data_IF_238286538983
#
_entry.id   IF_238286538983
#
_cell.length_a   1.000
_cell.length_b   1.000
_cell.length_c   1.000
_cell.angle_alpha   90.00
_cell.angle_beta   90.00
_cell.angle_gamma   90.00
#
_symmetry.space_group_name_H-M   'P 1'
#
loop_
_entity.id
_entity.type
_entity.pdbx_description
1 polymer ?
#
# COMPACT_ATOMS: atom_id res chain seq x y z
N UNK A 1 -76.15 28.16 -3.56
CA UNK A 1 -75.43 26.89 -4.32
C UNK A 1 -73.51 26.93 -4.49
N UNK A 2 -73.33 28.25 -4.66
CA UNK A 2 -71.93 28.57 -5.05
C UNK A 2 -71.00 28.69 -3.76
N UNK A 3 -71.94 28.53 -2.87
CA UNK A 3 -70.43 28.82 -1.42
C UNK A 3 -69.80 27.36 -0.80
N UNK A 4 -71.35 26.63 -1.05
CA UNK A 4 -70.35 25.39 -0.88
C UNK A 4 -69.48 25.04 -1.46
N UNK A 5 -69.77 25.46 -2.63
CA UNK A 5 -68.29 25.21 -3.81
C UNK A 5 -67.24 25.77 -3.59
N UNK A 6 -66.80 26.64 -3.18
CA UNK A 6 -65.81 27.33 -2.28
C UNK A 6 -65.22 26.83 -1.22
N UNK A 7 -66.15 26.69 -0.49
CA UNK A 7 -65.71 25.76 1.08
C UNK A 7 -65.09 24.62 0.98
N UNK A 8 -65.47 23.59 -0.12
CA UNK A 8 -65.19 22.25 -0.73
C UNK A 8 -63.87 22.25 -1.30
N UNK A 9 -63.21 23.30 -1.83
CA UNK A 9 -61.90 23.97 -2.94
C UNK A 9 -60.95 24.22 -2.02
N UNK A 10 -61.72 25.04 -0.89
CA UNK A 10 -60.35 25.57 0.59
C UNK A 10 -60.22 24.22 0.44
N UNK A 11 -60.93 23.54 1.09
CA UNK A 11 -60.65 22.26 2.00
C UNK A 11 -59.86 21.39 1.64
N UNK A 12 -59.70 21.40 0.20
CA UNK A 12 -58.90 20.75 -0.61
C UNK A 12 -57.94 21.04 -1.17
N UNK A 13 -57.89 22.32 -1.46
CA UNK A 13 -56.28 23.08 -1.85
C UNK A 13 -55.49 23.50 -0.78
N UNK A 14 -56.17 23.85 1.24
CA UNK A 14 -55.01 23.85 2.08
C UNK A 14 -54.39 23.06 2.41
N UNK A 15 -54.99 21.54 2.66
CA UNK A 15 -53.78 20.43 2.88
C UNK A 15 -53.27 19.90 1.73
N UNK A 16 -53.46 20.13 0.58
CA UNK A 16 -52.58 19.77 -0.82
C UNK A 16 -51.36 20.61 -0.30
N UNK A 17 -51.60 21.67 -0.09
CA UNK A 17 -50.82 23.00 -0.20
C UNK A 17 -49.65 22.46 0.94
N UNK A 18 -50.10 22.24 2.61
CA UNK A 18 -49.53 21.65 3.59
C UNK A 18 -48.54 20.14 3.45
N UNK A 19 -49.28 19.39 2.86
CA UNK A 19 -48.59 18.27 2.14
C UNK A 19 -47.53 18.85 0.87
N UNK A 20 -48.16 19.66 0.12
CA UNK A 20 -46.51 20.08 -0.90
C UNK A 20 -45.48 20.55 -0.17
N UNK A 21 -45.78 21.79 0.73
CA UNK A 21 -45.06 22.27 1.32
C UNK A 21 -44.18 21.51 2.31
N UNK A 22 -44.64 20.08 3.49
CA UNK A 22 -43.79 19.41 4.13
C UNK A 22 -43.36 18.30 3.09
N UNK A 23 -43.87 17.93 1.77
CA UNK A 23 -42.66 16.70 0.57
C UNK A 23 -41.70 17.68 0.41
N UNK A 24 -42.17 19.52 0.16
CA UNK A 24 -40.84 19.96 -0.72
C UNK A 24 -39.92 20.28 0.43
N UNK A 25 -39.75 20.15 1.58
CA UNK A 25 -38.96 19.95 2.85
C UNK A 25 -38.14 18.89 3.24
N UNK A 26 -39.03 17.95 2.85
CA UNK A 26 -38.30 16.58 2.73
C UNK A 26 -37.59 15.98 1.98
N UNK A 27 -37.48 16.71 0.59
CA UNK A 27 -36.59 16.22 -0.30
C UNK A 27 -35.22 16.48 0.05
N UNK A 28 -34.18 15.68 0.09
CA UNK A 28 -32.76 16.28 0.32
C UNK A 28 -32.54 17.20 -0.99
N UNK A 29 -32.00 18.89 0.06
CA UNK A 29 -31.45 19.51 -1.04
C UNK A 29 -29.93 19.08 -1.81
N UNK A 30 -30.17 18.96 -3.06
CA UNK A 30 -29.47 18.77 -3.82
C UNK A 30 -27.96 19.71 -3.76
N UNK A 31 -27.59 20.23 -2.70
CA UNK A 31 -26.69 21.05 -2.23
C UNK A 31 -25.14 20.44 -2.64
N UNK A 32 -24.96 19.30 -1.87
CA UNK A 32 -23.92 18.57 -1.90
C UNK A 32 -22.69 18.67 -3.82
N UNK A 33 -23.79 18.40 -4.96
CA UNK A 33 -23.50 18.36 -6.24
C UNK A 33 -22.84 20.17 -6.63
N UNK A 34 -23.37 20.89 -6.21
CA UNK A 34 -23.03 22.28 -6.22
C UNK A 34 -22.29 22.91 -5.76
N UNK A 35 -21.64 22.56 -4.42
CA UNK A 35 -20.49 22.89 -3.78
C UNK A 35 -19.25 22.05 -4.15
N UNK A 36 -19.51 21.05 -4.31
CA UNK A 36 -18.89 19.94 -4.84
C UNK A 36 -18.14 20.07 -6.29
N UNK A 37 -19.02 21.09 -7.48
CA UNK A 37 -18.77 21.13 -8.11
C UNK A 37 -18.12 22.78 -8.35
N UNK A 38 -18.41 23.82 -7.24
CA UNK A 38 -17.79 24.69 -7.01
C UNK A 38 -15.99 24.74 -6.44
N UNK A 39 -15.79 23.34 -5.31
CA UNK A 39 -14.56 23.30 -4.66
C UNK A 39 -13.40 22.75 -5.80
N UNK A 40 -14.24 22.09 -6.93
CA UNK A 40 -13.70 21.32 -7.98
C UNK A 40 -13.16 22.43 -9.05
N UNK A 41 -13.34 23.18 -9.55
CA UNK A 41 -13.46 24.22 -9.97
C UNK A 41 -12.52 25.35 -9.86
N UNK A 42 -12.73 25.71 -8.23
CA UNK A 42 -11.60 26.56 -7.26
C UNK A 42 -10.41 25.79 -7.12
N UNK A 43 -10.39 24.64 -6.81
CA UNK A 43 -8.81 23.88 -7.16
C UNK A 43 -8.40 23.97 -8.35
N UNK A 44 -8.90 22.98 -9.28
CA UNK A 44 -8.67 23.68 -11.05
C UNK A 44 -7.96 24.96 -11.13
N UNK A 45 -8.59 26.26 -10.74
CA UNK A 45 -8.04 27.24 -11.06
C UNK A 45 -6.62 27.56 -10.11
N UNK A 46 -6.41 27.32 -9.05
CA UNK A 46 -5.27 27.28 -8.42
C UNK A 46 -4.30 26.44 -9.35
N UNK A 47 -4.35 25.50 -9.91
CA UNK A 47 -4.07 24.35 -10.92
C UNK A 47 -3.49 25.29 -11.89
N UNK A 48 -4.31 26.14 -12.90
CA UNK A 48 -4.31 27.01 -13.99
C UNK A 48 -3.02 28.06 -13.64
N UNK A 49 -3.22 28.55 -12.45
CA UNK A 49 -2.25 29.92 -11.95
C UNK A 49 -1.13 29.49 -11.45
N UNK A 50 -0.93 28.18 -11.61
CA UNK A 50 0.42 27.59 -11.33
C UNK A 50 0.71 27.82 -9.92
N UNK A 51 -0.60 27.36 -8.81
CA UNK A 51 -0.75 27.73 -7.43
C UNK A 51 -0.56 26.28 -6.99
N UNK A 52 0.15 25.28 -7.07
CA UNK A 52 -0.44 23.69 -6.72
C UNK A 52 -0.35 23.54 -5.26
N UNK A 53 -0.17 24.06 -4.37
CA UNK A 53 -0.14 23.71 -2.81
C UNK A 53 -1.77 24.17 -2.41
N UNK A 54 -2.14 25.60 -2.70
CA UNK A 54 -3.25 25.86 -3.11
C UNK A 54 -4.76 24.98 -3.12
N UNK A 55 -4.26 24.53 -4.74
CA UNK A 55 -4.88 23.34 -5.28
C UNK A 55 -5.23 22.46 -4.18
N UNK A 56 -4.08 21.55 -3.61
CA UNK A 56 -4.24 20.40 -3.04
C UNK A 56 -5.07 20.81 -1.86
N UNK A 57 -4.50 22.07 -1.05
CA UNK A 57 -5.04 22.39 0.17
C UNK A 57 -6.89 22.20 0.11
N UNK A 58 -7.13 23.19 -1.18
CA UNK A 58 -8.67 23.43 -1.20
C UNK A 58 -9.48 21.63 -1.35
N UNK A 59 -8.68 21.00 -2.43
CA UNK A 59 -9.28 19.56 -2.72
C UNK A 59 -9.15 18.52 -1.33
N UNK A 60 -8.35 18.92 -0.39
CA UNK A 60 -8.29 17.88 0.80
C UNK A 60 -9.37 18.48 1.66
N UNK A 61 -9.54 19.99 1.89
CA UNK A 61 -10.35 20.82 2.77
C UNK A 61 -11.75 20.52 2.53
N UNK A 62 -11.79 20.22 0.91
CA UNK A 62 -13.23 20.76 -0.01
C UNK A 62 -13.90 19.71 -0.50
N UNK A 63 -13.33 18.38 -0.54
CA UNK A 63 -13.97 17.42 -0.91
C UNK A 63 -14.47 16.33 0.14
N UNK A 64 -15.33 16.24 0.58
CA UNK A 64 -15.96 15.05 1.29
C UNK A 64 -15.25 13.22 1.17
N UNK A 65 -14.65 13.12 1.92
CA UNK A 65 -14.36 11.65 1.61
C UNK A 65 -15.64 10.81 1.43
N UNK A 66 -15.83 10.46 0.36
CA UNK A 66 -17.19 9.67 0.70
C UNK A 66 -16.42 8.14 -0.42
N UNK A 67 -17.16 7.35 -0.58
CA UNK A 67 -16.71 5.81 -1.07
C UNK A 67 -16.21 6.57 -2.63
N UNK A 68 -17.25 7.43 -2.99
CA UNK A 68 -16.97 7.65 -4.60
C UNK A 68 -15.55 8.48 -4.22
N UNK A 69 -15.18 9.51 -3.82
CA UNK A 69 -14.15 10.42 -3.92
C UNK A 69 -12.73 9.94 -3.51
N UNK A 70 -12.85 8.58 -2.40
CA UNK A 70 -11.72 8.11 -2.24
C UNK A 70 -10.48 7.52 -3.48
N UNK A 71 -10.89 7.02 -4.51
CA UNK A 71 -10.30 7.12 -5.39
C UNK A 71 -9.17 8.02 -6.02
N UNK A 72 -10.18 8.99 -5.98
CA UNK A 72 -9.39 10.41 -6.75
C UNK A 72 -8.24 10.71 -5.64
N UNK A 73 -8.79 11.12 -4.33
CA UNK A 73 -7.65 11.26 -3.10
C UNK A 73 -6.28 10.30 -3.40
N UNK A 74 -6.65 9.27 -3.49
CA UNK A 74 -5.57 8.12 -3.38
C UNK A 74 -4.61 8.22 -4.45
N UNK A 75 -5.31 8.39 -6.16
CA UNK A 75 -4.63 9.39 -7.57
C UNK A 75 -4.06 9.85 -7.04
N UNK A 76 -4.56 11.71 -6.88
CA UNK A 76 -4.18 12.49 -6.14
C UNK A 76 -2.38 12.21 -5.12
N UNK A 77 -2.46 11.56 -4.48
CA UNK A 77 -1.30 11.06 -3.61
C UNK A 77 -0.41 10.50 -4.13
N UNK A 78 -0.89 9.83 -4.93
CA UNK A 78 -0.01 8.73 -5.73
C UNK A 78 0.90 9.67 -6.86
N UNK A 79 -0.07 10.81 -7.55
CA UNK A 79 0.72 11.28 -8.44
C UNK A 79 1.48 12.35 -7.66
N UNK A 80 1.42 12.81 -6.57
CA UNK A 80 2.62 13.64 -5.85
C UNK A 80 3.51 12.83 -5.40
N UNK A 81 3.34 11.46 -5.20
CA UNK A 81 5.04 10.49 -4.99
C UNK A 81 5.57 10.50 -6.28
N UNK A 82 4.60 10.25 -7.49
CA UNK A 82 5.68 10.18 -8.28
C UNK A 82 6.34 11.31 -9.02
N UNK A 83 5.84 12.66 -8.65
CA UNK A 83 6.31 13.72 -9.01
C UNK A 83 7.38 14.19 -7.65
N UNK A 84 8.11 13.41 -7.04
CA UNK A 84 9.04 13.40 -5.70
C UNK A 84 8.34 14.64 -4.54
N UNK A 85 7.16 14.59 -4.34
CA UNK A 85 6.52 15.37 -3.60
C UNK A 85 5.89 15.04 -2.68
N UNK A 86 6.76 14.34 -1.79
CA UNK A 86 6.60 13.07 -1.17
C UNK A 86 5.72 13.39 -0.02
N UNK A 87 5.88 14.59 0.64
CA UNK A 87 5.52 15.35 1.91
C UNK A 87 4.19 15.41 1.41
N UNK A 88 4.14 15.83 0.54
CA UNK A 88 2.44 15.93 -0.10
C UNK A 88 1.68 14.70 0.24
N UNK A 89 2.28 13.73 -0.53
CA UNK A 89 1.58 12.51 -0.80
C UNK A 89 1.34 12.09 0.74
N UNK A 90 2.37 12.11 1.64
CA UNK A 90 2.10 11.79 3.19
C UNK A 90 0.78 12.49 3.66
N UNK A 91 0.68 14.02 3.23
CA UNK A 91 -0.60 14.46 3.85
C UNK A 91 -1.59 14.46 3.51
N UNK A 92 -1.57 14.18 2.24
CA UNK A 92 -3.25 13.68 1.22
C UNK A 92 -3.55 12.24 2.26
N UNK A 93 -2.69 11.15 1.84
CA UNK A 93 -3.14 9.97 2.48
C UNK A 93 -3.55 9.86 3.76
N UNK A 94 -2.81 10.67 4.59
CA UNK A 94 -2.98 11.02 6.03
C UNK A 94 -4.21 11.86 6.88
N UNK A 95 -4.53 12.45 5.82
CA UNK A 95 -6.05 13.26 6.11
C UNK A 95 -7.36 11.92 5.10
N UNK A 96 -6.90 11.41 4.48
CA UNK A 96 -7.96 10.40 4.29
C UNK A 96 -8.31 9.37 5.34
N UNK A 97 -7.12 8.54 5.64
CA UNK A 97 -6.97 8.66 7.54
C UNK A 97 -7.90 8.75 8.50
N UNK A 98 -8.09 9.95 8.33
CA UNK A 98 -8.36 10.58 9.42
C UNK A 98 -10.40 10.92 9.61
N UNK A 99 -10.50 10.34 8.54
CA UNK A 99 -12.11 10.47 8.74
C UNK A 99 -12.46 9.03 8.73
N UNK A 100 -13.75 9.23 9.72
CA UNK A 100 -14.68 8.75 10.16
C UNK A 100 -15.41 7.44 8.95
N UNK A 101 -15.62 8.16 7.46
CA UNK A 101 -16.67 7.47 6.88
C UNK A 101 -15.96 6.25 6.16
N UNK A 102 -14.87 5.64 6.22
CA UNK A 102 -13.94 4.71 5.35
C UNK A 102 -14.69 3.24 5.76
N UNK A 103 -14.98 2.22 4.88
CA UNK A 103 -14.78 1.07 5.76
C UNK A 103 -13.30 0.35 5.99
N UNK A 104 -13.35 -0.71 6.02
CA UNK A 104 -12.16 -1.46 6.48
C UNK A 104 -10.99 -1.41 5.49
N UNK A 105 -11.50 -1.79 4.27
CA UNK A 105 -10.75 -2.07 3.31
C UNK A 105 -10.21 -0.83 2.82
N UNK A 106 -11.02 0.09 2.29
CA UNK A 106 -10.69 1.38 2.00
C UNK A 106 -9.45 1.83 2.93
N UNK A 107 -9.57 1.83 4.45
CA UNK A 107 -8.79 2.28 4.95
C UNK A 107 -6.80 1.24 4.67
N UNK A 108 -7.35 0.09 4.53
CA UNK A 108 -6.67 -0.77 4.22
C UNK A 108 -5.11 -0.57 2.89
N UNK A 109 -6.17 0.26 2.59
CA UNK A 109 -5.46 0.85 0.56
C UNK A 109 -4.99 2.16 0.68
N UNK A 110 -5.40 3.18 1.83
CA UNK A 110 -5.03 4.20 2.49
C UNK A 110 -3.76 3.94 3.18
N UNK A 111 -3.07 3.00 3.84
CA UNK A 111 -2.30 2.90 4.63
C UNK A 111 -1.45 1.94 4.09
N UNK A 112 -1.74 0.99 2.91
CA UNK A 112 -0.75 0.58 1.85
C UNK A 112 0.38 1.88 0.96
N UNK A 113 -0.91 2.85 0.70
CA UNK A 113 -0.40 3.97 0.02
C UNK A 113 0.29 5.03 0.78
N UNK A 114 -0.06 4.73 2.20
CA UNK A 114 0.90 6.11 3.07
C UNK A 114 2.17 5.17 3.62
N UNK A 115 2.32 3.91 3.30
CA UNK A 115 3.57 2.61 3.57
C UNK A 115 4.43 3.22 2.53
N UNK A 116 3.81 3.11 1.21
CA UNK A 116 4.64 3.99 -0.23
C UNK A 116 5.46 5.45 0.42
N UNK A 117 4.22 6.06 0.53
CA UNK A 117 4.90 7.46 0.74
C UNK A 117 5.79 7.42 1.42
N UNK A 118 5.60 6.84 2.46
CA UNK A 118 6.92 6.43 3.73
C UNK A 118 8.22 6.09 3.05
N UNK A 119 8.05 4.75 2.59
CA UNK A 119 9.42 3.87 1.32
C UNK A 119 10.32 4.90 0.72
N UNK A 120 9.03 5.91 -0.07
CA UNK A 120 9.93 6.88 -1.34
C UNK A 120 10.79 8.22 -0.20
N UNK A 121 9.91 8.72 0.93
CA UNK A 121 10.43 9.19 1.72
C UNK A 121 11.93 9.32 2.57
N UNK A 122 12.12 7.50 2.21
CA UNK A 122 13.23 6.77 3.02
C UNK A 122 13.07 6.84 4.74
N UNK A 123 11.83 6.89 4.96
CA UNK A 123 11.22 6.68 6.41
C UNK A 123 11.00 5.20 6.44
N UNK A 124 11.94 4.13 6.35
CA UNK A 124 11.80 2.86 6.16
C UNK A 124 10.91 1.92 7.64
N UNK A 125 11.55 2.62 9.07
CA UNK A 125 10.60 2.39 10.44
C UNK A 125 8.78 2.83 10.28
N UNK A 126 8.96 3.94 9.52
CA UNK A 126 7.51 3.80 9.72
C UNK A 126 6.71 2.82 8.32
N UNK A 127 7.32 2.57 7.59
CA UNK A 127 6.67 1.82 5.90
C UNK A 127 6.49 0.35 6.64
N UNK A 128 7.40 0.17 7.44
CA UNK A 128 7.49 -1.13 8.19
C UNK A 128 6.38 -1.82 8.46
N UNK A 129 6.33 -0.82 10.21
CA UNK A 129 5.08 -1.14 10.52
C UNK A 129 3.43 -0.90 10.41
N UNK A 130 3.26 0.16 8.86
CA UNK A 130 2.41 -0.04 7.95
C UNK A 130 1.98 -1.47 7.86
N UNK A 131 3.18 -2.05 6.81
CA UNK A 131 2.92 -2.83 6.33
C UNK A 131 3.01 -4.19 7.33
N UNK A 132 3.71 -4.37 7.51
CA UNK A 132 3.00 -5.38 9.37
C UNK A 132 1.77 -5.41 9.28
N UNK A 133 1.14 -4.16 9.79
CA UNK A 133 -0.39 -3.87 10.16
C UNK A 133 -1.22 -4.38 9.48
N UNK A 134 -0.99 -4.45 7.96
CA UNK A 134 -1.34 -4.83 6.49
C UNK A 134 -1.20 -6.87 6.75
N UNK A 135 -0.20 -6.77 6.80
CA UNK A 135 0.04 -8.36 6.83
C UNK A 135 -0.64 -9.19 8.04
N UNK A 136 -0.65 -8.94 8.87
CA UNK A 136 -2.19 -9.49 9.91
C UNK A 136 -3.26 -9.19 9.60
N UNK A 137 -3.85 -8.21 9.51
CA UNK A 137 -5.31 -7.52 9.51
C UNK A 137 -6.22 -7.61 8.06
N UNK A 138 -5.31 -7.77 7.17
CA UNK A 138 -6.26 -7.62 5.60
C UNK A 138 -6.35 -9.13 4.73
N UNK A 139 -7.19 -8.82 3.81
CA UNK A 139 -7.97 -9.54 2.86
C UNK A 139 -6.38 -10.06 1.61
N UNK A 140 -5.88 -11.13 1.15
CA UNK A 140 -5.51 -11.89 0.74
C UNK A 140 -4.46 -11.09 -0.61
N UNK A 141 -4.80 -10.01 -1.13
CA UNK A 141 -4.43 -9.39 -2.39
C UNK A 141 -3.49 -8.24 -1.52
N UNK A 142 -3.67 -7.08 -0.67
CA UNK A 142 -2.59 -6.04 0.06
C UNK A 142 -2.11 -6.67 1.06
N UNK A 143 -2.18 -7.89 1.38
CA UNK A 143 -1.24 -8.71 2.36
C UNK A 143 -0.21 -9.28 0.97
N UNK A 144 -0.73 -9.70 -0.11
CA UNK A 144 0.69 -10.02 -0.81
C UNK A 144 1.64 -8.39 -1.14
N UNK A 145 0.95 -7.76 -1.52
CA UNK A 145 1.88 -6.74 -1.92
C UNK A 145 2.19 -5.66 -0.56
N UNK A 146 2.08 -5.79 0.52
CA UNK A 146 2.62 -5.36 2.28
C UNK A 146 3.93 -6.32 1.99
N UNK A 147 3.77 -7.65 1.65
CA UNK A 147 4.99 -8.51 1.90
C UNK A 147 6.05 -8.25 0.94
N UNK A 148 5.81 -7.87 0.14
CA UNK A 148 6.64 -7.66 -1.09
C UNK A 148 7.55 -6.10 -0.82
N UNK A 149 6.97 -4.91 -0.66
CA UNK A 149 7.40 -3.86 0.34
C UNK A 149 8.37 -4.42 2.07
N UNK A 150 7.66 -5.34 2.65
CA UNK A 150 8.54 -5.85 3.83
C UNK A 150 10.36 -6.42 3.34
N UNK A 151 9.97 -7.31 2.02
CA UNK A 151 10.97 -7.84 1.48
C UNK A 151 11.65 -6.70 0.75
N UNK A 152 11.56 -5.69 0.13
CA UNK A 152 12.49 -4.41 -0.15
C UNK A 152 13.20 -3.75 0.80
N UNK A 153 11.97 -3.44 1.72
CA UNK A 153 12.86 -2.81 3.29
C UNK A 153 14.25 -3.60 3.72
N UNK A 154 13.53 -4.75 4.10
CA UNK A 154 14.60 -5.58 4.91
C UNK A 154 16.08 -5.97 4.05
N UNK A 155 15.93 -5.93 2.67
CA UNK A 155 16.61 -6.20 1.27
C UNK A 155 17.51 -4.88 1.49
N UNK A 156 16.76 -3.73 1.53
CA UNK A 156 17.98 -2.35 1.71
C UNK A 156 18.42 -1.93 2.74
N UNK A 157 17.94 -2.93 4.22
CA UNK A 157 18.18 -2.73 5.53
C UNK A 157 19.20 -3.67 5.69
N UNK A 158 19.76 -4.28 4.81
CA UNK A 158 20.73 -6.17 5.02
C UNK A 158 19.98 -7.04 6.40
N UNK A 159 18.58 -6.75 6.38
CA UNK A 159 18.19 -7.88 7.47
C UNK A 159 17.62 -8.66 6.82
N UNK A 160 18.91 -9.87 5.96
CA UNK A 160 18.75 -10.82 5.74
C UNK A 160 18.04 -12.07 5.93
N UNK A 161 17.60 -12.26 7.59
CA UNK A 161 16.63 -13.43 8.13
C UNK A 161 15.35 -12.74 8.20
N UNK A 162 14.74 -11.33 7.88
CA UNK A 162 13.62 -10.63 8.03
C UNK A 162 12.85 -11.03 6.76
N UNK A 163 14.06 -10.71 5.48
CA UNK A 163 13.79 -10.79 4.16
C UNK A 163 13.39 -12.18 3.79
N UNK A 164 13.86 -13.22 4.34
CA UNK A 164 13.73 -14.63 4.20
C UNK A 164 11.86 -15.17 4.49
N UNK A 165 11.79 -14.50 5.85
CA UNK A 165 10.92 -14.91 6.34
C UNK A 165 9.24 -14.19 5.59
N UNK A 166 9.48 -12.89 5.13
CA UNK A 166 8.79 -12.28 4.32
C UNK A 166 8.23 -12.77 3.49
N UNK A 167 9.88 -13.48 2.13
CA UNK A 167 9.24 -13.71 1.19
C UNK A 167 8.41 -15.15 1.35
N UNK A 168 9.18 -16.18 2.47
CA UNK A 168 8.04 -17.39 2.64
C UNK A 168 7.26 -17.39 2.86
N UNK A 169 6.84 -16.51 3.72
CA UNK A 169 5.27 -16.03 4.02
C UNK A 169 4.40 -15.77 2.45
N UNK A 170 5.05 -15.00 1.55
CA UNK A 170 4.24 -14.85 0.28
C UNK A 170 4.60 -15.91 -0.46
N UNK A 171 5.20 -17.06 -0.24
CA UNK A 171 5.04 -18.46 -1.31
C UNK A 171 4.12 -19.24 -0.39
N UNK A 172 3.79 -19.27 0.66
CA UNK A 172 2.70 -20.22 1.00
C UNK A 172 0.95 -19.75 0.35
N UNK A 173 0.81 -18.88 -0.11
CA UNK A 173 -0.21 -18.00 -0.41
C UNK A 173 -0.64 -18.42 -1.92
N UNK A 174 0.33 -18.98 -2.64
CA UNK A 174 0.51 -18.90 -4.43
C UNK A 174 0.04 -20.77 -4.67
N UNK A 175 -0.84 -20.77 -4.45
CA UNK A 175 -1.22 -22.30 -5.08
C UNK A 175 -0.82 -22.58 -6.53
N UNK A 176 -0.10 -22.80 -7.22
CA UNK A 176 -0.08 -23.71 -8.72
C UNK A 176 1.17 -23.15 -9.41
N UNK A 177 2.57 -22.82 -8.33
CA UNK A 177 3.62 -22.90 -9.18
C UNK A 177 5.04 -21.50 -8.52
N UNK A 178 6.23 -22.57 -7.78
CA UNK A 178 7.12 -21.84 -7.06
C UNK A 178 7.62 -20.50 -7.93
N UNK A 179 7.05 -19.05 -7.18
CA UNK A 179 7.27 -18.01 -8.32
C UNK A 179 9.03 -17.92 -8.30
N UNK A 180 9.74 -18.54 -9.20
CA UNK A 180 11.15 -18.93 -9.61
C UNK A 180 11.93 -17.74 -9.37
N UNK A 181 11.33 -16.53 -9.97
CA UNK A 181 12.13 -14.97 -9.07
C UNK A 181 12.12 -14.91 -7.65
N UNK A 182 11.47 -15.44 -7.00
CA UNK A 182 10.95 -15.53 -5.46
C UNK A 182 12.28 -15.85 -4.87
N UNK A 183 12.34 -17.47 -5.17
CA UNK A 183 13.31 -18.98 -5.14
C UNK A 183 15.13 -18.06 -4.88
N UNK A 184 14.93 -17.31 -6.04
CA UNK A 184 15.96 -17.06 -6.55
C UNK A 184 16.74 -16.01 -5.60
N UNK A 185 15.81 -15.24 -5.66
CA UNK A 185 16.08 -14.01 -4.38
C UNK A 185 16.27 -14.19 -2.87
N UNK A 186 15.37 -15.40 -2.57
CA UNK A 186 15.61 -16.27 -1.31
C UNK A 186 17.43 -16.51 -1.43
N UNK A 187 17.44 -17.63 -2.09
CA UNK A 187 19.03 -17.92 -2.18
C UNK A 187 19.60 -16.94 -2.10
N UNK A 188 19.90 -15.96 -2.66
CA UNK A 188 20.99 -14.58 -2.58
C UNK A 188 21.08 -14.26 -1.29
N UNK A 189 19.65 -14.09 -0.48
CA UNK A 189 20.13 -13.75 0.85
C UNK A 189 20.63 -14.38 1.76
N UNK A 190 20.17 -15.94 1.71
CA UNK A 190 20.87 -16.80 2.32
C UNK A 190 22.97 -16.67 1.86
N UNK A 191 23.18 -16.12 0.97
CA UNK A 191 24.29 -16.49 0.66
C UNK A 191 24.81 -15.34 1.51
N UNK A 192 24.56 -14.22 1.19
CA UNK A 192 24.67 -12.61 2.26
C UNK A 192 24.82 -13.14 3.50
N UNK A 193 24.26 -14.06 4.32
CA UNK A 193 24.26 -14.49 5.44
C UNK A 193 25.34 -15.27 5.44
N UNK A 194 25.36 -16.23 4.62
CA UNK A 194 27.12 -17.28 4.73
C UNK A 194 27.94 -16.49 4.43
N UNK A 195 27.95 -15.45 3.97
CA UNK A 195 29.46 -14.35 3.44
C UNK A 195 29.65 -13.94 5.11
N UNK A 196 28.66 -13.12 5.69
CA UNK A 196 28.40 -12.48 6.76
C UNK A 196 28.80 -13.77 7.89
N UNK A 197 28.43 -14.77 7.79
CA UNK A 197 29.02 -15.87 8.84
C UNK A 197 30.60 -16.10 8.26
N UNK A 198 30.97 -16.42 7.40
CA UNK A 198 32.57 -16.31 6.45
C UNK A 198 33.26 -15.36 7.25
N UNK A 199 33.21 -14.53 7.22
CA UNK A 199 33.70 -12.83 7.88
C UNK A 199 33.70 -13.49 9.01
N UNK A 200 33.01 -13.77 9.90
CA UNK A 200 33.31 -13.69 11.10
C UNK A 200 33.95 -15.10 11.92
N UNK A 201 34.44 -16.09 10.95
CA UNK A 201 34.66 -17.34 11.13
C UNK A 201 34.05 -18.32 11.53
N UNK A 202 32.32 -18.08 11.62
CA UNK A 202 31.15 -18.97 11.63
C UNK A 202 31.00 -19.98 10.12
N UNK A 203 31.80 -20.88 10.05
CA UNK A 203 31.64 -21.81 8.92
C UNK A 203 30.94 -22.86 8.87
N UNK A 204 30.23 -23.11 10.73
CA UNK A 204 28.96 -24.50 10.37
C UNK A 204 27.93 -23.70 10.05
N UNK A 205 27.62 -22.53 10.46
CA UNK A 205 26.43 -21.09 10.17
C UNK A 205 26.26 -20.89 8.56
N UNK A 206 27.81 -20.99 8.26
CA UNK A 206 27.53 -20.58 6.79
C UNK A 206 27.34 -21.49 5.78
N UNK A 207 27.62 -22.95 6.05
CA UNK A 207 27.28 -24.15 5.67
C UNK A 207 26.12 -23.63 5.51
N UNK A 208 25.04 -23.66 6.99
CA UNK A 208 23.39 -24.23 6.72
C UNK A 208 23.12 -23.21 5.91
N UNK A 209 23.78 -21.69 6.00
CA UNK A 209 23.27 -21.30 4.69
C UNK A 209 22.85 -21.21 3.51
N UNK A 210 24.48 -21.65 3.25
CA UNK A 210 24.50 -22.18 1.74
C UNK A 210 23.62 -23.62 1.29
N UNK A 211 23.72 -24.14 2.81
CA UNK A 211 22.33 -25.72 2.15
C UNK A 211 21.13 -24.98 1.91
N UNK A 212 20.53 -24.28 2.23
CA UNK A 212 19.26 -23.36 2.35
C UNK A 212 19.54 -22.60 0.69
N UNK A 213 20.16 -21.83 0.87
CA UNK A 213 20.37 -21.41 -0.45
C UNK A 213 20.01 -22.52 -1.78
N UNK A 214 20.83 -23.50 -1.95
CA UNK A 214 20.42 -24.78 -2.70
C UNK A 214 19.64 -25.38 -2.72
N UNK A 215 18.49 -25.28 -1.36
CA UNK A 215 16.78 -25.51 -1.32
C UNK A 215 15.97 -24.75 -1.93
N UNK A 216 16.93 -23.47 -2.13
CA UNK A 216 15.75 -22.36 -2.54
C UNK A 216 16.51 -22.57 -4.05
N UNK A 217 17.15 -22.76 -4.95
CA UNK A 217 18.17 -22.50 -5.80
C UNK A 217 18.87 -23.22 -6.01
N UNK A 218 18.70 -24.86 -6.82
CA UNK A 218 19.71 -25.59 -7.12
C UNK A 218 20.77 -24.98 -7.82
N UNK A 219 20.66 -24.78 -9.12
CA UNK A 219 21.32 -23.78 -9.97
C UNK A 219 22.02 -22.37 -9.66
N UNK A 220 22.07 -22.56 -8.37
CA UNK A 220 23.09 -21.17 -7.73
C UNK A 220 24.34 -21.07 -7.83
N UNK A 221 24.65 -20.54 -8.78
CA UNK A 221 25.93 -20.15 -9.11
C UNK A 221 26.75 -19.67 -7.71
N UNK A 222 26.45 -18.42 -7.60
CA UNK A 222 26.83 -17.99 -6.06
C UNK A 222 27.04 -18.75 -5.23
N UNK A 223 25.80 -19.58 -4.57
CA UNK A 223 25.94 -20.62 -3.71
C UNK A 223 26.92 -21.65 -3.61
N UNK A 224 27.03 -22.33 -4.91
CA UNK A 224 28.32 -22.86 -5.18
C UNK A 224 29.78 -22.12 -5.22
N UNK A 225 29.48 -21.56 -5.61
CA UNK A 225 31.20 -20.83 -5.44
C UNK A 225 31.57 -20.41 -3.83
N UNK A 226 30.48 -19.92 -3.12
CA UNK A 226 30.60 -19.15 -1.57
C UNK A 226 30.91 -20.94 -0.89
N UNK A 227 30.59 -21.71 -1.40
CA UNK A 227 30.39 -23.74 -1.04
C UNK A 227 31.79 -23.80 -0.73
N UNK A 228 32.15 -23.84 -2.00
CA UNK A 228 33.58 -24.07 -2.87
C UNK A 228 34.53 -23.58 -2.17
N UNK A 229 34.93 -22.12 -2.07
CA UNK A 229 35.62 -20.94 -1.02
C UNK A 229 35.37 -21.51 -0.01
N UNK A 230 34.95 -21.52 0.71
CA UNK A 230 34.49 -22.26 1.59
C UNK A 230 35.15 -23.70 2.27
N UNK A 231 35.33 -24.49 1.58
CA UNK A 231 35.62 -25.88 1.36
C UNK A 231 37.28 -25.99 1.07
N UNK A 232 37.53 -24.53 0.02
CA UNK A 232 39.04 -24.49 0.01
C UNK A 232 39.67 -23.77 1.08
N UNK A 233 38.75 -22.76 2.14
CA UNK A 233 39.60 -22.64 3.56
C UNK A 233 39.95 -23.54 4.46
N UNK A 234 38.80 -24.39 4.36
CA UNK A 234 38.97 -26.02 5.14
C UNK A 234 39.86 -26.90 4.72
N UNK A 235 40.59 -26.40 3.91
CA UNK A 235 41.36 -27.19 2.79
C UNK A 235 40.70 -28.97 2.30
N UNK A 236 39.41 -29.14 2.20
CA UNK A 236 38.81 -30.12 1.37
C UNK A 236 38.77 -30.01 -0.04
N UNK A 237 40.08 -29.44 -0.98
CA UNK A 237 39.98 -29.81 -1.99
C UNK A 237 39.05 -30.35 -3.55
N UNK A 238 38.86 -31.43 -2.83
CA UNK A 238 38.24 -32.58 -4.13
C UNK A 238 36.87 -31.46 -3.86
N UNK A 239 36.15 -31.44 -2.55
CA UNK A 239 34.90 -31.35 -2.31
C UNK A 239 34.45 -29.62 -3.21
N UNK A 240 35.47 -28.86 -2.81
CA UNK A 240 35.54 -27.74 -3.25
C UNK A 240 36.07 -27.72 -5.10
N UNK A 241 36.59 -28.48 -5.39
CA UNK A 241 36.24 -29.00 -7.10
C UNK A 241 34.94 -29.19 -7.77
N UNK A 242 34.28 -30.21 -6.93
CA UNK A 242 33.20 -30.25 -6.78
C UNK A 242 31.90 -29.29 -6.89
N UNK A 243 32.07 -28.69 -6.26
CA UNK A 243 31.10 -27.20 -6.30
C UNK A 243 31.64 -26.32 -7.13
N UNK A 244 32.63 -26.25 -7.75
CA UNK A 244 33.22 -24.85 -8.43
C UNK A 244 32.42 -25.51 -10.60
N UNK A 245 32.15 -27.21 -10.32
CA UNK A 245 32.08 -27.63 -11.58
C UNK A 245 30.66 -27.47 -11.77
#
# INVERSE_FOLDING_TARGET
MPELLYIFLVLLLVPAWIAGRAYGLRLPRKESTSELARHYFHGINFLLNEQPDQAIDTFIRSVDVTPHTLETHLTLGNLMRQRGEVDRAIRVHQNLLSRPSLNQQQIGQAHLELGRDFLKAGLLDRAERLFLDLVEDTASDLRQESLRHLVQIYRDEQEWEKAIRAASMMQKNVFGGANNSLAIEQAHFCCELAERCMAKGGYLDARRHLKVALQFNKNSARANILWGDLEMSAHNFQEALKRYR
#
